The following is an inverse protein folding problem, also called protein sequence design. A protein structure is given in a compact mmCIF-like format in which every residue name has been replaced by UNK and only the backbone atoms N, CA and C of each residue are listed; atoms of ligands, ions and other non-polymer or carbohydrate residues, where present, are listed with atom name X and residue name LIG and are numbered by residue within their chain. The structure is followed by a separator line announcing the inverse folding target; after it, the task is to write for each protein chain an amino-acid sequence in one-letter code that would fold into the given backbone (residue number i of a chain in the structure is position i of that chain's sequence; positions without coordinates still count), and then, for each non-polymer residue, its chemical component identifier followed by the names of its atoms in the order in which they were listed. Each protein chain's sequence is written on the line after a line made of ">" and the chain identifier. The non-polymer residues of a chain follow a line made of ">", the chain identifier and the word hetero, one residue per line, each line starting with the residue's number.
data_IF_826005807770
#
_entry.id   IF_826005807770
#
_cell.length_a   1.000
_cell.length_b   1.000
_cell.length_c   1.000
_cell.angle_alpha   90.00
_cell.angle_beta   90.00
_cell.angle_gamma   90.00
#
_symmetry.space_group_name_H-M   'P 1'
#
loop_
_entity.id
_entity.type
_entity.pdbx_description
1 polymer ?
#
# COMPACT_ATOMS: atom_id res chain seq x y z
N UNK A 1 0.17 10.74 -8.34
CA UNK A 1 0.61 9.76 -8.08
C UNK A 1 0.45 9.02 -7.11
N UNK A 2 -0.47 8.35 -6.97
CA UNK A 2 -1.00 7.41 -5.50
C UNK A 2 0.04 7.01 -4.85
N UNK A 3 -0.10 6.40 -3.67
CA UNK A 3 0.95 6.29 -2.82
C UNK A 3 0.52 5.30 -2.05
N UNK A 4 0.97 3.82 -2.35
CA UNK A 4 0.16 2.20 -1.74
C UNK A 4 1.72 1.74 -0.52
N UNK A 5 0.91 1.76 0.30
CA UNK A 5 1.58 1.18 1.68
C UNK A 5 1.61 -0.33 1.61
N UNK A 6 2.87 -1.62 1.64
CA UNK A 6 3.17 -2.53 1.86
C UNK A 6 3.47 -2.83 3.22
N UNK A 7 3.07 -4.03 3.03
CA UNK A 7 3.77 -4.80 4.46
C UNK A 7 4.08 -5.82 4.20
N UNK A 8 5.33 -6.44 4.44
CA UNK A 8 5.65 -8.03 4.47
C UNK A 8 5.21 -8.60 5.71
N UNK A 9 4.76 -9.80 5.51
CA UNK A 9 4.33 -11.18 6.16
C UNK A 9 5.91 -11.87 7.10
N UNK A 10 7.04 -11.80 5.84
CA UNK A 10 7.67 -12.78 7.24
C UNK A 10 8.69 -11.72 7.71
N UNK A 11 9.16 -10.58 7.56
CA UNK A 11 10.13 -9.75 8.36
C UNK A 11 9.55 -8.79 8.51
N UNK A 12 8.26 -8.52 8.74
CA UNK A 12 7.45 -7.50 8.97
C UNK A 12 7.80 -5.92 8.96
N UNK A 13 8.37 -5.86 7.81
CA UNK A 13 9.24 -4.83 6.88
C UNK A 13 7.95 -4.38 6.07
N UNK A 14 7.99 -2.56 6.62
CA UNK A 14 6.36 -1.83 6.22
C UNK A 14 7.08 -0.74 5.61
N UNK A 15 6.52 -0.16 4.05
CA UNK A 15 6.96 0.70 3.37
C UNK A 15 5.93 1.32 2.43
N UNK A 16 6.06 2.95 1.96
CA UNK A 16 5.41 3.21 1.19
C UNK A 16 5.78 3.70 -0.24
N UNK A 17 5.14 3.20 -1.23
CA UNK A 17 5.87 3.71 -2.52
C UNK A 17 4.61 4.10 -3.81
N UNK A 18 5.41 5.03 -4.23
CA UNK A 18 4.63 5.98 -5.52
C UNK A 18 4.60 4.60 -6.60
N UNK A 19 2.98 4.81 -7.05
CA UNK A 19 3.02 3.56 -8.11
C UNK A 19 1.92 4.14 -8.47
N UNK A 20 1.96 3.94 -10.56
CA UNK A 20 1.02 3.81 -11.62
C UNK A 20 -0.50 3.55 -11.07
N UNK A 21 -1.63 3.96 -11.17
CA UNK A 21 -2.47 2.62 -11.42
C UNK A 21 -2.69 1.62 -12.14
N UNK A 22 -1.61 2.35 -13.21
CA UNK A 22 -1.39 0.83 -14.04
C UNK A 22 -0.74 0.03 -13.88
N UNK A 23 0.20 0.36 -12.64
CA UNK A 23 1.29 -0.66 -12.52
C UNK A 23 0.67 -1.91 -11.71
N UNK A 24 1.23 -2.89 -12.21
CA UNK A 24 0.57 -4.13 -11.24
C UNK A 24 1.46 -4.04 -9.87
N UNK A 25 0.48 -4.65 -8.81
CA UNK A 25 0.83 -4.37 -7.71
C UNK A 25 2.17 -5.19 -7.00
N UNK A 26 3.01 -4.75 -6.30
CA UNK A 26 4.17 -5.00 -5.38
C UNK A 26 3.82 -6.33 -4.35
N UNK A 27 4.14 -7.95 -5.45
CA UNK A 27 3.74 -8.75 -4.15
C UNK A 27 5.22 -9.46 -3.69
N UNK A 28 6.32 -9.08 -3.84
CA UNK A 28 7.88 -9.44 -2.96
C UNK A 28 8.22 -8.35 -2.55
N UNK A 29 8.78 -9.07 -1.62
CA UNK A 29 9.58 -7.99 -0.63
C UNK A 29 10.96 -7.75 -1.28
N UNK A 30 11.46 -6.46 -1.15
CA UNK A 30 12.84 -6.49 -1.84
C UNK A 30 13.79 -6.89 -0.70
N UNK A 31 13.64 -6.89 0.45
CA UNK A 31 14.40 -7.12 1.52
C UNK A 31 14.79 -8.54 1.67
N UNK A 32 13.88 -9.76 1.75
CA UNK A 32 13.71 -10.88 1.87
C UNK A 32 13.22 -12.12 0.71
N UNK A 33 12.39 -10.83 -0.02
CA UNK A 33 11.84 -12.36 -1.30
C UNK A 33 10.60 -12.85 -0.65
N UNK A 34 10.07 -12.43 0.41
CA UNK A 34 8.57 -12.86 0.78
C UNK A 34 7.63 -12.16 0.70
N UNK A 35 6.37 -12.79 0.85
CA UNK A 35 5.11 -12.40 0.83
C UNK A 35 4.72 -10.81 1.46
N UNK A 36 4.38 -10.36 -0.10
CA UNK A 36 3.39 -8.76 0.70
C UNK A 36 2.37 -8.46 0.61
N UNK A 37 1.44 -7.73 1.62
CA UNK A 37 0.57 -7.30 1.57
C UNK A 37 0.11 -5.88 1.94
N UNK A 38 -0.65 -5.89 0.27
CA UNK A 38 -1.06 -4.01 0.56
C UNK A 38 -2.10 -3.77 1.86
N UNK A 39 -1.27 -2.87 2.11
CA UNK A 39 -1.95 -1.93 3.55
C UNK A 39 -3.08 -0.62 2.62
N UNK A 40 -3.94 -1.18 3.18
CA UNK A 40 -5.48 -0.62 2.58
C UNK A 40 -5.46 0.51 3.63
N UNK A 41 -4.86 1.43 3.61
CA UNK A 41 -5.21 2.42 4.51
C UNK A 41 -6.48 3.52 4.81
N UNK A 42 -7.33 2.80 5.60
CA UNK A 42 -8.90 3.63 5.96
C UNK A 42 -8.92 5.26 5.24
N UNK A 43 -8.88 5.47 4.33
CA UNK A 43 -8.73 7.12 4.05
C UNK A 43 -10.44 7.36 4.84
N UNK A 44 -10.69 7.62 5.83
CA UNK A 44 -12.55 8.23 6.38
C UNK A 44 -12.53 8.97 4.77
N UNK A 45 -13.28 8.72 4.36
CA UNK A 45 -14.52 9.75 3.69
C UNK A 45 -15.13 10.49 4.19
N UNK A 46 -14.68 11.83 4.33
CA UNK A 46 -15.42 13.04 5.17
C UNK A 46 -16.53 12.71 4.05
N UNK A 47 -17.55 13.21 4.25
CA UNK A 47 -18.33 13.35 3.43
C UNK A 47 -18.48 15.11 4.24
N UNK A 48 -18.49 16.67 3.28
CA UNK A 48 -18.42 17.83 3.62
C UNK A 48 -19.81 17.86 3.01
N UNK A 49 -21.00 17.58 3.30
CA UNK A 49 -22.40 18.05 2.70
C UNK A 49 -22.79 19.12 3.20
N UNK A 50 -22.85 20.59 2.60
CA UNK A 50 -23.76 21.54 2.82
C UNK A 50 -25.03 21.22 2.09
N UNK A 51 -25.87 20.90 3.17
CA UNK A 51 -27.47 20.74 3.01
C UNK A 51 -27.75 21.77 2.08
#
# INVERSE_FOLDING_TARGET
>A
MPTYSYACTECDNRFDIVQSFSDDSLTVCPECTGKLRKLFNSVGIVFKGSG
#
